data_IF_146082376086
#
_entry.id   IF_146082376086
#
_cell.length_a   1.000
_cell.length_b   1.000
_cell.length_c   1.000
_cell.angle_alpha   90.00
_cell.angle_beta   90.00
_cell.angle_gamma   90.00
#
_symmetry.space_group_name_H-M   'P 1'
#
loop_
_entity.id
_entity.type
_entity.pdbx_description
1 polymer ?
#
# COMPACT_ATOMS: atom_id res chain seq x y z
N UNK A 1 -25.93 15.30 36.83
CA UNK A 1 -25.50 14.16 36.35
C UNK A 1 -24.23 14.73 35.58
N UNK A 2 -22.77 14.24 35.82
CA UNK A 2 -21.93 14.73 35.07
C UNK A 2 -21.11 13.04 34.47
N UNK A 3 -21.01 14.40 32.78
CA UNK A 3 -20.58 13.10 31.57
C UNK A 3 -19.05 13.14 31.86
N UNK A 4 -18.73 11.89 32.52
CA UNK A 4 -17.22 11.66 32.42
C UNK A 4 -16.69 11.32 31.02
N UNK A 5 -15.64 12.16 30.71
CA UNK A 5 -15.24 12.30 29.11
C UNK A 5 -14.17 11.41 29.59
N UNK A 6 -14.00 10.57 29.21
CA UNK A 6 -12.76 9.29 28.99
C UNK A 6 -11.56 9.72 27.98
N UNK A 7 -10.84 10.40 28.81
CA UNK A 7 -9.89 11.16 28.09
C UNK A 7 -8.70 10.00 27.50
N UNK A 8 -8.35 9.64 25.73
CA UNK A 8 -7.65 8.91 25.44
C UNK A 8 -6.14 8.80 25.53
N UNK A 9 -5.40 9.39 26.65
CA UNK A 9 -4.63 9.47 26.42
C UNK A 9 -3.43 9.24 27.39
N UNK A 10 -3.48 8.01 27.75
CA UNK A 10 -2.57 7.28 28.50
C UNK A 10 -2.52 5.34 28.42
N UNK A 11 -1.52 5.19 27.42
CA UNK A 11 -0.63 4.09 26.93
C UNK A 11 -0.04 4.01 26.01
N UNK A 12 1.00 5.33 26.05
CA UNK A 12 2.42 4.72 25.53
C UNK A 12 3.18 5.29 26.80
N UNK A 13 3.78 4.61 27.70
CA UNK A 13 4.43 4.35 28.84
C UNK A 13 4.62 3.31 29.90
N UNK A 14 5.89 2.45 28.49
CA UNK A 14 5.96 1.05 30.11
C UNK A 14 6.87 0.08 29.23
N UNK A 15 7.77 0.20 28.32
CA UNK A 15 8.90 -0.60 27.87
C UNK A 15 10.21 0.23 27.90
N UNK A 16 11.03 0.23 29.25
CA UNK A 16 12.38 0.91 29.27
C UNK A 16 12.55 0.81 30.45
N UNK A 17 13.02 -0.51 30.78
CA UNK A 17 14.10 -0.60 32.22
C UNK A 17 14.67 -1.92 31.76
N UNK A 18 15.78 -2.12 32.01
CA UNK A 18 16.86 -3.05 32.57
C UNK A 18 17.82 -3.78 31.45
N UNK A 19 18.99 -3.31 31.66
CA UNK A 19 20.06 -3.99 32.06
C UNK A 19 21.38 -3.92 31.64
N UNK A 20 22.06 -2.95 32.88
CA UNK A 20 23.27 -2.95 32.55
C UNK A 20 23.78 -3.40 33.28
N UNK A 21 24.62 -4.84 32.67
CA UNK A 21 25.73 -5.84 33.37
C UNK A 21 26.39 -6.09 31.74
N UNK A 22 27.69 -5.75 32.29
CA UNK A 22 29.07 -5.18 31.77
C UNK A 22 29.55 -6.76 31.08
N UNK A 23 30.42 -6.08 29.50
CA UNK A 23 31.56 -6.66 29.32
C UNK A 23 32.35 -6.50 28.78
N UNK A 24 33.19 -6.60 28.83
CA UNK A 24 34.61 -5.80 28.82
C UNK A 24 35.06 -6.44 27.34
N UNK A 25 35.31 -5.39 26.24
CA UNK A 25 36.23 -5.24 24.94
C UNK A 25 36.07 -6.70 24.29
N UNK A 26 35.30 -6.38 23.32
CA UNK A 26 35.51 -6.59 22.02
C UNK A 26 35.05 -5.68 20.92
N UNK A 27 35.80 -4.61 20.43
CA UNK A 27 35.73 -3.21 19.50
C UNK A 27 35.72 -4.46 18.39
N UNK A 28 34.61 -5.39 17.90
CA UNK A 28 34.07 -5.93 16.83
C UNK A 28 34.10 -4.53 15.74
N UNK A 29 35.37 -4.27 15.43
CA UNK A 29 34.77 -3.56 13.76
C UNK A 29 33.41 -3.91 13.16
N UNK A 30 32.46 -2.79 13.52
CA UNK A 30 31.24 -2.83 13.16
C UNK A 30 31.74 -2.62 11.45
N UNK A 31 31.85 -4.01 10.52
CA UNK A 31 32.23 -4.11 9.27
C UNK A 31 30.83 -2.87 8.47
N UNK A 32 31.20 -1.83 7.90
CA UNK A 32 30.37 -1.31 6.92
C UNK A 32 29.67 -2.11 6.30
N UNK A 33 28.28 -2.32 5.93
CA UNK A 33 27.22 -3.43 6.22
C UNK A 33 27.68 -3.43 4.04
N UNK A 34 27.74 -4.94 3.68
CA UNK A 34 28.46 -4.67 2.37
C UNK A 34 27.58 -3.62 1.71
N UNK A 35 27.67 -2.77 0.17
CA UNK A 35 26.92 -2.31 -0.48
C UNK A 35 25.94 -3.12 -1.57
N UNK A 36 24.53 -2.42 -1.00
CA UNK A 36 23.66 -3.29 -1.69
C UNK A 36 23.68 -3.76 -3.40
N UNK A 37 23.55 -5.05 -3.44
CA UNK A 37 24.03 -5.52 -5.09
C UNK A 37 23.25 -4.72 -6.00
N UNK A 38 23.07 -4.32 -6.84
CA UNK A 38 22.34 -3.76 -7.86
C UNK A 38 22.23 -4.66 -8.92
N UNK A 39 21.09 -4.68 -9.74
CA UNK A 39 20.49 -4.92 -11.40
C UNK A 39 21.60 -4.39 -12.22
N UNK A 40 22.49 -5.14 -13.30
CA UNK A 40 23.34 -4.35 -13.84
C UNK A 40 22.95 -4.17 -15.08
N UNK A 41 21.91 -4.50 -15.80
CA UNK A 41 21.21 -4.41 -16.95
C UNK A 41 19.67 -4.02 -16.27
N UNK A 42 19.16 -3.41 -17.69
CA UNK A 42 17.80 -2.94 -17.25
C UNK A 42 17.23 -4.22 -17.03
N UNK A 43 16.01 -3.96 -15.93
CA UNK A 43 14.87 -4.99 -15.65
C UNK A 43 13.80 -4.69 -16.49
N UNK A 44 12.48 -5.77 -16.67
CA UNK A 44 11.57 -5.36 -16.86
C UNK A 44 10.44 -5.53 -15.45
N UNK A 45 10.00 -4.16 -15.10
CA UNK A 45 8.87 -4.62 -13.72
C UNK A 45 7.97 -4.38 -14.29
N UNK A 46 7.07 -5.58 -13.55
CA UNK A 46 5.26 -5.33 -14.26
C UNK A 46 4.35 -5.17 -13.19
N UNK A 47 3.66 -4.22 -12.93
CA UNK A 47 2.33 -4.58 -12.06
C UNK A 47 1.01 -4.54 -13.05
N UNK A 48 0.15 -5.56 -12.27
CA UNK A 48 -0.89 -5.37 -12.46
C UNK A 48 -2.07 -5.08 -11.30
N UNK A 49 -2.92 -4.44 -11.22
CA UNK A 49 -4.10 -4.19 -10.67
C UNK A 49 -5.23 -4.23 -10.54
N UNK A 50 -5.86 -5.30 -10.05
CA UNK A 50 -7.42 -5.61 -10.10
C UNK A 50 -8.21 -5.14 -9.02
N UNK A 51 -9.50 -4.93 -9.58
CA UNK A 51 -10.32 -4.14 -9.21
C UNK A 51 -11.64 -5.26 -8.96
N UNK A 52 -11.62 -6.12 -7.64
CA UNK A 52 -12.46 -7.37 -7.49
C UNK A 52 -13.90 -6.62 -6.45
N UNK A 53 -14.90 -7.49 -7.63
CA UNK A 53 -16.68 -6.84 -7.00
C UNK A 53 -17.06 -8.17 -7.25
N UNK A 54 -18.23 -8.68 -5.89
CA UNK A 54 -18.93 -9.85 -5.66
C UNK A 54 -17.76 -11.49 -6.15
N UNK A 55 -16.40 -11.26 -6.01
CA UNK A 55 -15.80 -12.24 -6.27
C UNK A 55 -15.35 -12.69 -7.51
N UNK A 56 -15.56 -11.34 -8.48
CA UNK A 56 -15.03 -11.60 -10.12
C UNK A 56 -14.25 -9.96 -9.85
N UNK A 57 -13.46 -10.27 -11.15
CA UNK A 57 -12.26 -8.96 -11.59
C UNK A 57 -13.09 -8.24 -12.46
N UNK A 58 -13.86 -7.10 -11.80
CA UNK A 58 -14.74 -6.20 -12.91
C UNK A 58 -13.53 -5.26 -13.38
N UNK A 59 -12.31 -5.43 -13.43
CA UNK A 59 -11.27 -4.10 -14.36
C UNK A 59 -10.16 -4.64 -13.73
N UNK A 60 -8.66 -5.08 -14.57
CA UNK A 60 -7.43 -5.01 -14.75
C UNK A 60 -6.49 -4.64 -15.55
N UNK A 61 -5.55 -3.55 -14.85
CA UNK A 61 -5.03 -3.29 -15.45
C UNK A 61 -3.58 -3.49 -15.65
N UNK A 62 -2.74 -3.98 -16.52
CA UNK A 62 -1.11 -4.72 -16.24
C UNK A 62 -0.66 -3.40 -17.26
N UNK A 63 0.83 -2.87 -16.66
CA UNK A 63 1.64 -2.09 -17.13
C UNK A 63 3.31 -2.66 -16.57
N UNK A 64 3.84 -2.35 -17.72
CA UNK A 64 5.23 -2.92 -17.76
C UNK A 64 6.21 -1.93 -17.57
N UNK A 65 7.28 -1.55 -17.45
CA UNK A 65 8.61 -0.65 -17.28
C UNK A 65 10.00 -1.42 -17.61
N UNK A 66 10.74 -0.57 -18.57
CA UNK A 66 12.36 -0.77 -17.96
C UNK A 66 12.81 -0.45 -16.89
N UNK A 67 13.44 -0.83 -16.55
CA UNK A 67 13.85 0.04 -15.06
C UNK A 67 15.22 -0.06 -15.38
N UNK A 68 16.29 1.42 -14.83
CA UNK A 68 17.54 1.00 -14.41
C UNK A 68 17.90 1.53 -12.91
N UNK A 69 18.59 0.73 -12.65
CA UNK A 69 19.59 1.14 -11.02
C UNK A 69 20.70 1.50 -11.52
N UNK A 70 20.65 2.71 -10.29
CA UNK A 70 22.28 3.17 -10.62
C UNK A 70 22.62 4.25 -9.21
N UNK A 71 23.99 3.82 -8.78
CA UNK A 71 24.30 4.83 -7.10
C UNK A 71 23.99 6.00 -7.89
N UNK A 72 23.78 6.73 -6.30
CA UNK A 72 23.76 8.45 -6.44
C UNK A 72 23.82 8.54 -5.29
N UNK A 73 24.93 9.10 -4.73
CA UNK A 73 25.59 9.61 -3.91
C UNK A 73 25.55 8.57 -2.54
N UNK A 74 24.63 8.44 -1.44
CA UNK A 74 24.24 7.11 -0.25
C UNK A 74 23.36 6.67 -0.98
N UNK A 75 22.67 7.11 -1.95
CA UNK A 75 21.45 5.84 -2.31
C UNK A 75 21.40 5.53 -3.58
N UNK A 76 20.27 5.23 -3.99
CA UNK A 76 19.92 4.56 -5.35
C UNK A 76 18.98 5.58 -6.22
N UNK A 77 19.54 5.69 -7.49
CA UNK A 77 18.64 6.41 -8.08
C UNK A 77 17.62 4.87 -9.17
N UNK A 78 16.43 4.60 -8.80
CA UNK A 78 15.77 4.06 -10.27
C UNK A 78 15.00 5.47 -11.41
N UNK A 79 15.56 4.80 -12.74
CA UNK A 79 14.85 5.26 -13.70
C UNK A 79 13.89 4.31 -14.48
N UNK A 80 12.99 4.79 -15.08
CA UNK A 80 12.21 3.90 -15.77
C UNK A 80 11.42 4.35 -17.25
N UNK A 81 10.80 3.65 -18.04
CA UNK A 81 10.12 3.79 -19.18
C UNK A 81 8.79 3.01 -19.34
N UNK A 82 8.03 3.42 -20.01
CA UNK A 82 6.89 2.52 -19.74
C UNK A 82 6.78 1.57 -21.36
N UNK A 83 6.89 0.36 -21.28
CA UNK A 83 6.82 -0.48 -22.08
C UNK A 83 5.34 -0.44 -22.70
N UNK A 84 4.24 -0.87 -21.87
CA UNK A 84 3.16 -1.21 -22.25
C UNK A 84 1.99 -0.84 -20.95
N UNK A 85 1.03 -0.64 -21.58
CA UNK A 85 -0.04 -1.01 -20.67
C UNK A 85 -1.41 -1.70 -21.63
N UNK A 86 -1.96 -2.61 -20.87
CA UNK A 86 -2.83 -3.37 -20.97
C UNK A 86 -3.98 -3.31 -20.13
N UNK A 87 -5.37 -3.24 -20.95
CA UNK A 87 -6.72 -3.31 -19.64
C UNK A 87 -7.66 -4.33 -19.79
N UNK A 88 -7.86 -4.94 -18.85
CA UNK A 88 -8.78 -6.29 -18.98
C UNK A 88 -10.13 -5.40 -18.43
N UNK A 89 -11.22 -5.17 -18.80
CA UNK A 89 -12.16 -4.38 -18.67
C UNK A 89 -13.52 -5.22 -19.44
N UNK A 90 -15.15 -5.21 -18.42
CA UNK A 90 -16.00 -5.79 -19.36
C UNK A 90 -16.66 -4.87 -20.24
N UNK A 91 -17.64 -5.24 -21.38
CA UNK A 91 -17.89 -4.47 -22.49
C UNK A 91 -18.71 -2.95 -22.24
N UNK A 92 -19.06 -2.99 -20.78
CA UNK A 92 -19.75 -1.40 -20.40
C UNK A 92 -18.62 -0.71 -19.94
N UNK A 93 -17.67 -1.00 -19.89
CA UNK A 93 -16.30 -0.13 -19.35
C UNK A 93 -15.47 -0.08 -20.50
N UNK A 94 -15.86 -0.12 -21.93
CA UNK A 94 -14.76 -0.43 -23.08
C UNK A 94 -14.11 1.04 -23.28
N UNK A 95 -14.93 2.16 -23.55
CA UNK A 95 -14.64 3.15 -23.60
C UNK A 95 -13.42 3.67 -22.62
N UNK A 96 -13.77 3.58 -21.57
CA UNK A 96 -12.61 3.60 -20.09
C UNK A 96 -11.61 3.04 -20.06
N UNK A 97 -11.26 1.61 -20.82
CA UNK A 97 -10.27 0.92 -20.68
C UNK A 97 -9.55 1.53 -22.00
N UNK A 98 -9.84 2.34 -22.93
CA UNK A 98 -9.14 2.60 -23.89
C UNK A 98 -8.00 4.06 -23.66
N UNK A 99 -9.41 4.91 -22.97
CA UNK A 99 -8.52 5.82 -22.20
C UNK A 99 -7.08 5.43 -21.59
N UNK A 100 -7.61 4.45 -20.56
CA UNK A 100 -6.41 4.00 -19.41
C UNK A 100 -5.72 3.26 -19.97
N UNK A 101 -5.99 2.62 -21.28
CA UNK A 101 -4.75 1.91 -22.27
C UNK A 101 -3.77 2.54 -23.12
N UNK A 102 -4.49 3.48 -23.02
CA UNK A 102 -3.38 4.93 -24.10
C UNK A 102 -2.40 5.93 -23.00
N UNK A 103 -3.16 5.60 -21.63
CA UNK A 103 -2.47 6.44 -20.63
C UNK A 103 -0.94 6.35 -20.38
N UNK A 104 -0.39 7.33 -20.45
CA UNK A 104 1.09 7.16 -20.01
C UNK A 104 1.24 7.21 -18.40
N UNK A 105 2.00 6.52 -17.65
CA UNK A 105 2.02 6.91 -16.11
C UNK A 105 3.30 7.32 -16.13
N UNK A 106 2.78 8.44 -15.87
CA UNK A 106 5.01 9.66 -16.24
C UNK A 106 5.18 9.84 -14.22
N UNK A 107 4.47 8.96 -13.36
CA UNK A 107 4.59 9.98 -12.17
C UNK A 107 5.02 8.76 -11.35
N UNK A 108 5.22 7.56 -11.68
CA UNK A 108 6.20 6.93 -11.20
C UNK A 108 7.53 6.64 -11.02
N UNK A 109 8.44 7.15 -12.23
CA UNK A 109 9.62 7.22 -12.14
C UNK A 109 10.49 8.70 -12.21
N UNK A 110 11.40 9.37 -11.80
CA UNK A 110 12.02 8.26 -11.14
C UNK A 110 12.15 8.48 -9.87
N UNK A 111 12.50 7.77 -9.07
CA UNK A 111 12.57 7.26 -7.98
C UNK A 111 13.63 7.10 -7.01
N UNK A 112 14.21 7.76 -5.55
CA UNK A 112 15.28 7.73 -4.59
C UNK A 112 15.54 6.80 -3.68
N UNK A 113 15.96 5.57 -3.91
CA UNK A 113 16.21 4.66 -2.92
C UNK A 113 17.17 5.19 -1.85
N UNK A 114 17.20 4.72 -0.42
CA UNK A 114 18.35 4.90 0.37
C UNK A 114 19.43 3.56 0.50
N UNK A 115 19.90 3.76 1.59
CA UNK A 115 21.36 2.77 0.97
C UNK A 115 21.10 1.23 1.03
N UNK A 116 20.15 1.06 2.00
CA UNK A 116 19.32 0.02 2.09
C UNK A 116 17.87 -0.36 1.22
N UNK A 117 17.80 0.18 0.18
CA UNK A 117 17.12 -0.25 -0.89
C UNK A 117 15.71 0.48 -0.92
N UNK A 118 15.17 0.99 0.38
CA UNK A 118 14.18 1.64 0.61
C UNK A 118 13.21 2.59 -0.08
N UNK A 119 12.52 2.63 -0.43
CA UNK A 119 11.89 4.14 -1.52
C UNK A 119 11.54 5.22 -0.45
N UNK A 120 12.05 6.21 -0.91
CA UNK A 120 11.81 7.45 -0.19
C UNK A 120 10.68 8.70 -1.03
N UNK A 121 9.75 9.01 -0.24
CA UNK A 121 9.23 8.80 1.47
C UNK A 121 8.28 7.18 1.16
N UNK A 122 8.53 7.06 2.44
CA UNK A 122 7.63 5.81 1.98
C UNK A 122 6.20 6.00 3.38
N UNK A 123 5.00 5.47 3.24
CA UNK A 123 3.57 5.61 3.62
C UNK A 123 3.92 4.48 4.53
N UNK A 124 3.78 4.49 5.62
CA UNK A 124 3.89 3.79 6.98
C UNK A 124 2.08 3.51 7.43
N UNK A 125 2.30 2.43 8.40
CA UNK A 125 0.89 1.98 8.67
C UNK A 125 0.51 3.03 10.03
N UNK A 126 1.20 3.61 10.64
CA UNK A 126 0.03 5.15 10.93
C UNK A 126 -0.12 6.00 9.67
N UNK A 127 0.09 6.18 9.12
CA UNK A 127 -0.27 7.12 7.78
C UNK A 127 -1.52 6.34 7.15
N UNK A 128 -1.35 4.93 7.42
CA UNK A 128 -2.54 4.43 7.15
C UNK A 128 -4.62 4.23 7.79
N UNK A 129 -3.87 3.80 9.22
CA UNK A 129 -5.05 4.42 9.80
C UNK A 129 -5.49 5.66 9.99
N UNK A 130 -4.28 7.24 9.73
CA UNK A 130 -4.82 7.91 9.51
C UNK A 130 -5.96 8.33 8.40
N UNK A 131 -5.76 7.92 7.31
CA UNK A 131 -6.71 7.88 6.01
C UNK A 131 -7.40 7.12 6.58
N UNK A 132 -8.07 5.93 6.79
CA UNK A 132 -8.77 5.26 7.38
C UNK A 132 -9.99 6.39 8.10
N UNK A 133 -9.39 6.87 9.19
CA UNK A 133 -10.12 7.32 10.33
C UNK A 133 -10.33 8.86 9.62
N UNK A 134 -9.95 9.40 8.38
CA UNK A 134 -10.22 11.08 7.58
C UNK A 134 -11.57 10.70 6.83
N UNK A 135 -11.28 9.27 6.20
CA UNK A 135 -12.30 8.82 5.35
C UNK A 135 -13.83 8.73 5.96
N UNK A 136 -13.78 8.03 7.44
CA UNK A 136 -15.34 7.56 8.06
C UNK A 136 -15.14 9.16 8.60
N UNK A 137 -14.95 9.91 8.98
CA UNK A 137 -15.08 11.42 9.09
C UNK A 137 -15.39 11.78 7.90
N UNK A 138 -14.89 11.82 6.68
CA UNK A 138 -15.54 12.88 5.61
C UNK A 138 -17.13 12.09 5.13
N UNK A 139 -16.92 10.83 5.33
CA UNK A 139 -18.56 9.87 5.06
C UNK A 139 -19.44 10.35 6.37
N UNK A 140 -19.42 10.41 7.11
CA UNK A 140 -20.33 11.09 8.23
C UNK A 140 -20.39 12.52 8.32
N UNK A 141 -19.68 13.25 7.73
CA UNK A 141 -19.98 14.44 7.12
C UNK A 141 -20.73 14.63 6.07
N UNK A 142 -20.60 13.84 4.75
CA UNK A 142 -21.23 13.84 3.49
C UNK A 142 -22.78 13.38 3.91
N UNK A 143 -22.98 12.23 4.46
CA UNK A 143 -24.43 12.26 5.39
C UNK A 143 -24.95 12.93 5.99
N UNK A 144 -24.37 13.35 6.88
CA UNK A 144 -24.96 14.38 7.94
C UNK A 144 -25.90 15.81 7.02
N UNK A 145 -24.67 15.86 6.03
CA UNK A 145 -25.51 17.26 5.33
C UNK A 145 -26.67 17.14 3.96
N UNK A 146 -26.71 15.58 3.55
CA UNK A 146 -27.83 15.11 2.95
C UNK A 146 -29.13 14.87 3.17
N UNK A 147 -30.21 14.69 2.69
CA UNK A 147 -31.20 13.80 3.27
C UNK A 147 -30.62 12.09 3.77
N UNK A 148 -31.01 12.34 4.78
CA UNK A 148 -30.40 11.20 5.45
C UNK A 148 -30.83 9.83 4.50
N UNK A 149 -29.93 8.61 4.69
CA UNK A 149 -30.20 7.52 3.69
C UNK A 149 -31.42 7.21 4.10
N UNK A 150 -32.06 6.74 2.67
CA UNK A 150 -33.62 6.07 3.05
C UNK A 150 -33.59 5.08 3.80
N UNK A 151 -32.49 4.26 3.75
CA UNK A 151 -32.60 2.97 4.38
C UNK A 151 -30.54 2.46 5.20
N UNK A 152 -30.85 1.48 5.63
CA UNK A 152 -28.97 0.99 5.66
C UNK A 152 -28.00 0.64 4.59
N UNK A 153 -28.54 0.17 3.35
CA UNK A 153 -27.75 -0.04 1.95
C UNK A 153 -27.22 1.22 1.68
N UNK A 154 -27.98 1.93 1.68
CA UNK A 154 -27.62 3.23 0.91
C UNK A 154 -26.35 4.18 1.98
N UNK A 155 -26.39 3.85 3.14
CA UNK A 155 -25.72 4.54 3.89
C UNK A 155 -24.22 3.28 3.69
N UNK A 156 -24.30 2.35 3.88
CA UNK A 156 -23.07 0.85 3.95
C UNK A 156 -22.49 1.49 2.49
N UNK A 157 -23.08 1.36 1.80
CA UNK A 157 -22.78 1.91 -0.05
C UNK A 157 -21.69 3.43 0.11
N UNK A 158 -22.29 4.55 0.75
CA UNK A 158 -21.61 5.65 1.15
C UNK A 158 -20.36 5.85 1.71
N UNK A 159 -20.32 4.82 2.96
CA UNK A 159 -18.99 4.65 3.49
C UNK A 159 -17.82 3.64 2.78
N UNK A 160 -18.46 2.26 2.29
CA UNK A 160 -17.52 1.70 1.28
C UNK A 160 -16.77 2.41 -0.04
N UNK A 161 -18.20 3.41 -0.23
CA UNK A 161 -17.13 4.21 -1.52
C UNK A 161 -16.30 4.80 -1.12
N UNK A 162 -15.90 5.64 0.37
CA UNK A 162 -15.27 5.98 1.04
C UNK A 162 -14.04 5.51 1.04
N UNK A 163 -13.82 4.77 1.82
CA UNK A 163 -12.98 3.88 2.34
C UNK A 163 -12.29 2.70 0.86
N UNK A 164 -13.27 2.60 0.12
CA UNK A 164 -12.38 1.81 -1.46
C UNK A 164 -11.65 3.30 -1.90
N UNK A 165 -11.96 4.83 -2.23
CA UNK A 165 -11.12 5.80 -2.52
C UNK A 165 -9.44 5.72 -1.97
N UNK A 166 -9.60 5.39 -0.15
CA UNK A 166 -8.72 5.47 0.03
C UNK A 166 -7.83 4.38 -0.02
N UNK A 167 -8.36 3.32 -0.22
CA UNK A 167 -7.74 2.03 -0.76
C UNK A 167 -6.88 2.11 -2.10
N UNK A 168 -8.25 2.82 -3.08
CA UNK A 168 -7.40 3.28 -4.23
C UNK A 168 -5.82 4.12 -4.10
N UNK A 169 -5.79 5.09 -3.10
CA UNK A 169 -4.98 6.39 -3.05
C UNK A 169 -3.93 5.75 -1.84
N UNK A 170 -4.14 4.84 -1.47
CA UNK A 170 -3.12 3.77 -0.73
C UNK A 170 -2.24 2.74 -1.87
N UNK A 171 -2.75 2.56 -3.01
CA UNK A 171 -2.19 1.74 -4.16
C UNK A 171 -1.33 2.97 -5.12
N UNK A 172 -1.83 4.23 -5.08
CA UNK A 172 -0.73 5.07 -5.50
C UNK A 172 0.55 5.13 -5.11
N UNK A 173 0.49 5.14 -3.70
CA UNK A 173 1.98 4.90 -3.28
C UNK A 173 2.64 3.55 -2.99
N UNK A 174 3.92 3.43 -3.86
CA UNK A 174 4.70 2.13 -3.72
C UNK A 174 5.03 1.71 -2.15
N UNK A 175 4.86 0.38 -2.36
CA UNK A 175 5.75 -0.40 -0.74
C UNK A 175 6.95 0.77 -0.65
N UNK A 176 7.18 0.22 0.51
CA UNK A 176 8.87 0.59 0.60
C UNK A 176 9.66 0.04 0.44
N UNK A 177 9.86 -1.22 0.53
CA UNK A 177 10.76 -2.26 0.42
C UNK A 177 10.63 -2.77 -1.35
N UNK A 178 9.67 -2.35 -1.97
CA UNK A 178 9.69 -3.05 -2.98
C UNK A 178 10.69 -3.42 -4.06
N UNK A 179 11.25 -2.69 -4.08
CA UNK A 179 12.49 -2.83 -4.92
C UNK A 179 13.99 -4.23 -4.49
N UNK A 180 13.93 -4.14 -2.92
CA UNK A 180 14.52 -4.71 -2.09
C UNK A 180 13.97 -5.05 -0.79
N UNK A 181 12.98 -6.42 -1.13
CA UNK A 181 12.60 -7.05 -0.33
C UNK A 181 12.58 -7.33 0.85
N UNK A 182 12.46 -6.84 2.37
CA UNK A 182 12.92 -7.40 3.45
C UNK A 182 12.01 -9.08 3.63
N UNK A 183 11.46 -9.35 2.92
CA UNK A 183 10.45 -11.02 3.08
C UNK A 183 9.77 -10.92 4.27
N UNK A 184 9.61 -9.64 4.82
CA UNK A 184 8.64 -9.42 6.08
C UNK A 184 7.12 -8.93 5.83
N UNK A 185 6.10 -10.06 5.68
CA UNK A 185 5.07 -9.75 5.94
C UNK A 185 4.46 -8.62 6.44
N UNK A 186 3.64 -7.80 6.13
CA UNK A 186 2.94 -6.29 6.69
C UNK A 186 1.13 -6.87 6.67
N UNK A 187 0.55 -6.64 7.48
CA UNK A 187 -0.95 -6.37 7.85
C UNK A 187 -1.21 -5.15 8.60
N UNK A 188 -2.26 -4.31 7.94
CA UNK A 188 -2.51 -3.27 8.75
C UNK A 188 -4.22 -3.41 9.19
N UNK A 189 -4.94 -3.69 9.99
CA UNK A 189 -6.31 -3.90 10.39
C UNK A 189 -6.88 -3.16 11.29
N UNK A 190 -7.82 -2.67 10.34
CA UNK A 190 -9.04 -1.53 11.03
C UNK A 190 -10.34 -2.18 11.58
N UNK A 191 -10.93 -2.24 12.77
CA UNK A 191 -12.12 -2.52 12.55
C UNK A 191 -12.69 -0.90 13.13
N UNK A 192 -14.03 -0.78 12.00
CA UNK A 192 -15.00 0.05 11.60
C UNK A 192 -16.22 -0.14 12.50
N UNK A 193 -16.25 0.85 13.54
CA UNK A 193 -17.39 0.88 14.09
C UNK A 193 -18.35 2.44 13.28
N UNK A 194 -19.35 2.29 12.92
CA UNK A 194 -20.27 2.80 12.37
C UNK A 194 -20.80 3.15 12.43
N UNK A 195 -22.54 4.58 12.17
CA UNK A 195 -23.41 4.72 13.01
C UNK A 195 -24.51 3.41 13.41
N UNK A 196 -25.34 3.43 14.04
CA UNK A 196 -26.45 2.38 14.12
C UNK A 196 -25.85 0.74 14.43
N UNK A 197 -24.70 0.97 15.38
CA UNK A 197 -23.78 -0.70 15.52
C UNK A 197 -23.37 -1.01 14.49
N UNK A 198 -23.47 -0.74 13.13
CA UNK A 198 -22.55 -1.04 11.93
C UNK A 198 -21.56 -1.29 12.27
N UNK A 199 -21.08 -2.76 12.30
CA UNK A 199 -19.02 -2.86 11.45
C UNK A 199 -19.03 -2.82 10.78
N UNK A 200 -17.85 -2.61 10.19
CA UNK A 200 -16.71 -3.19 9.21
C UNK A 200 -15.51 -3.52 9.33
N UNK A 201 -14.89 -3.78 8.30
CA UNK A 201 -13.26 -3.88 8.21
C UNK A 201 -12.49 -3.32 7.66
N UNK A 202 -11.45 -2.84 7.70
CA UNK A 202 -10.27 -2.06 6.42
C UNK A 202 -9.10 -2.84 7.11
N UNK A 203 -8.92 -4.09 5.57
CA UNK A 203 -7.21 -4.93 5.80
C UNK A 203 -6.58 -4.49 4.66
N UNK A 204 -5.27 -4.06 4.90
CA UNK A 204 -4.00 -3.72 4.14
C UNK A 204 -3.33 -4.98 4.26
N UNK A 205 -2.69 -5.93 3.15
CA UNK A 205 -1.81 -6.87 3.20
C UNK A 205 -0.79 -6.79 2.39
N UNK A 206 0.12 -6.81 2.97
CA UNK A 206 1.65 -6.85 2.05
C UNK A 206 2.82 -7.98 2.03
N UNK A 207 3.04 -8.66 1.06
CA UNK A 207 3.97 -9.49 1.08
C UNK A 207 4.87 -9.49 -0.17
N UNK A 208 6.42 -9.56 -0.20
CA UNK A 208 7.25 -9.58 -1.35
C UNK A 208 8.25 -10.59 -1.20
N UNK A 209 8.64 -10.87 -2.36
CA UNK A 209 9.93 -11.83 -2.16
C UNK A 209 11.00 -11.28 -3.09
N UNK A 210 12.22 -11.40 -2.60
CA UNK A 210 13.57 -11.36 -3.80
C UNK A 210 13.77 -12.67 -4.52
N UNK A 211 14.66 -12.09 -5.48
CA UNK A 211 15.25 -13.41 -6.26
C UNK A 211 15.82 -14.38 -5.67
N UNK A 212 16.12 -15.83 -6.26
CA UNK A 212 16.51 -16.65 -4.95
C UNK A 212 18.29 -16.15 -4.89
N UNK A 213 18.62 -15.76 -5.90
CA UNK A 213 19.60 -15.25 -6.37
C UNK A 213 20.44 -14.19 -6.20
N UNK A 214 19.44 -12.79 -6.09
CA UNK A 214 20.13 -11.75 -5.63
C UNK A 214 19.04 -10.81 -4.88
N UNK A 215 18.98 -9.75 -4.56
CA UNK A 215 18.70 -8.96 -3.52
C UNK A 215 16.72 -8.29 -3.80
N UNK A 216 17.17 -8.52 -5.28
CA UNK A 216 15.74 -7.80 -5.27
C UNK A 216 14.44 -8.01 -5.82
N UNK A 217 13.70 -7.27 -6.17
CA UNK A 217 12.11 -8.09 -6.65
C UNK A 217 12.01 -9.47 -7.14
N UNK A 218 11.72 -10.29 -6.51
CA UNK A 218 10.80 -11.36 -7.80
C UNK A 218 9.52 -11.16 -7.76
N UNK A 219 8.73 -10.96 -6.64
CA UNK A 219 7.28 -10.81 -6.68
C UNK A 219 6.98 -10.15 -5.35
N UNK A 220 6.36 -9.00 -5.53
CA UNK A 220 5.13 -8.54 -4.28
C UNK A 220 4.22 -8.52 -4.31
N UNK A 221 2.68 -8.67 -3.26
CA UNK A 221 1.44 -8.72 -3.48
C UNK A 221 0.99 -7.87 -2.26
N UNK A 222 0.21 -6.67 -2.98
CA UNK A 222 -0.57 -6.10 -1.72
C UNK A 222 -2.07 -6.13 -2.36
N UNK A 223 -2.72 -6.34 -1.20
CA UNK A 223 -3.90 -6.65 -1.01
C UNK A 223 -4.78 -5.68 -0.53
N UNK A 224 -6.06 -4.84 -0.43
CA UNK A 224 -6.82 -4.19 0.16
C UNK A 224 -8.32 -4.81 0.24
N UNK A 225 -8.66 -4.94 1.18
CA UNK A 225 -9.88 -5.60 1.37
C UNK A 225 -10.93 -4.69 2.19
N UNK A 226 -12.07 -4.60 2.17
CA UNK A 226 -12.71 -3.38 2.73
C UNK A 226 -14.06 -3.85 2.96
N UNK A 227 -14.37 -4.01 3.89
CA UNK A 227 -16.13 -4.88 4.43
C UNK A 227 -16.88 -4.00 5.29
N UNK A 228 -18.05 -3.92 4.99
CA UNK A 228 -19.08 -3.18 5.84
C UNK A 228 -20.52 -3.84 5.45
N UNK A 229 -20.95 -4.88 6.90
CA UNK A 229 -22.08 -5.84 6.33
C UNK A 229 -21.82 -6.95 5.65
N UNK A 230 -22.71 -7.07 4.59
CA UNK A 230 -22.77 -8.04 3.73
C UNK A 230 -21.60 -7.14 2.49
N UNK A 231 -21.43 -6.65 2.39
CA UNK A 231 -20.82 -6.21 1.39
C UNK A 231 -19.01 -5.83 1.30
N UNK A 232 -18.64 -6.41 0.59
CA UNK A 232 -17.35 -5.92 0.07
C UNK A 232 -16.52 -6.15 -1.38
N UNK A 233 -15.58 -4.97 -1.09
CA UNK A 233 -14.62 -4.89 -1.97
C UNK A 233 -13.30 -5.51 -1.88
N UNK A 234 -12.39 -5.32 -2.99
CA UNK A 234 -11.03 -6.06 -2.86
C UNK A 234 -9.92 -5.35 -4.17
N UNK A 235 -9.22 -4.70 -3.70
CA UNK A 235 -8.40 -4.62 -4.55
C UNK A 235 -7.27 -5.21 -4.34
N UNK A 236 -5.99 -5.51 -5.58
CA UNK A 236 -5.61 -6.21 -5.30
C UNK A 236 -4.08 -5.94 -6.74
N UNK A 237 -3.37 -5.73 -6.30
CA UNK A 237 -1.68 -5.23 -6.75
C UNK A 237 -0.60 -6.55 -6.51
N UNK A 238 -0.05 -6.63 -7.89
CA UNK A 238 0.77 -8.13 -8.18
C UNK A 238 1.59 -6.92 -8.74
N UNK A 239 3.51 -7.22 -8.71
CA UNK A 239 4.59 -6.83 -8.78
C UNK A 239 5.05 -7.66 -9.30
N UNK A 240 6.11 -7.93 -10.45
CA UNK A 240 6.95 -8.75 -10.94
C UNK A 240 8.22 -8.21 -11.44
N UNK A 241 9.81 -8.18 -11.23
CA UNK A 241 10.33 -7.83 -11.55
C UNK A 241 11.66 -8.84 -12.44
N UNK A 242 11.99 -8.56 -13.68
CA UNK A 242 13.06 -10.52 -14.19
C UNK A 242 13.81 -9.21 -15.40
N UNK A 243 14.03 -10.30 -16.10
CA UNK A 243 14.51 -10.03 -16.98
C UNK A 243 14.14 -9.29 -18.47
N UNK A 244 14.73 -7.92 -18.95
CA UNK A 244 13.72 -7.42 -20.11
C UNK A 244 13.41 -8.39 -21.19
#
# INVERSE_FOLDING_TARGET
MAKTAITRRRLIALLGAGLAAGAAGRSAAAGQPAPLRLPQRPQRLERVLSHVVGGQSALSVRRGWEVWFAPQGRGIAVSGRQLFAEVNAPPQLAALARIEQQRTETGLFPLMLDADGAILPVADAQGVSAAVTAALDAAEALIARGPGPADQRALQRAYLARLDAVGADLLEQLPGDLFFPTGVPSVVRETLTLPDGLIGSFTLEYRAAAQPDAPWLSWAERVITTRIGAQERRREELWRMGDL
#
